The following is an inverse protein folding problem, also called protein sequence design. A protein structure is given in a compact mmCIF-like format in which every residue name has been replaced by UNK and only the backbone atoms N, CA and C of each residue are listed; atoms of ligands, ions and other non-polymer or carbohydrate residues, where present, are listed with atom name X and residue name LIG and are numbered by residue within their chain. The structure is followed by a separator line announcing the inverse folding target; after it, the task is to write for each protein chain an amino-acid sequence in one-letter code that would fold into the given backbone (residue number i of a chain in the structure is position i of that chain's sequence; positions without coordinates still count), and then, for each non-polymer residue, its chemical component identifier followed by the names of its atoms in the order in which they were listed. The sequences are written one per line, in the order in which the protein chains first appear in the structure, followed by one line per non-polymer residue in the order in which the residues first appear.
data_IF_608037484534
#
_entry.id   IF_608037484534
#
_cell.length_a   1.000
_cell.length_b   1.000
_cell.length_c   1.000
_cell.angle_alpha   90.00
_cell.angle_beta   90.00
_cell.angle_gamma   90.00
#
_symmetry.space_group_name_H-M   'P 1'
#
loop_
_entity.id
_entity.type
_entity.pdbx_description
1 polymer ?
#
# COMPACT_ATOMS: atom_id res chain seq x y z
N UNK A 1 8.49 -16.91 -4.16
CA UNK A 1 7.54 -18.16 -4.70
C UNK A 1 7.14 -18.22 -6.49
N UNK A 2 7.49 -16.65 -6.74
CA UNK A 2 7.11 -16.81 -8.30
C UNK A 2 8.82 -17.21 -8.77
N UNK A 3 9.65 -16.74 -8.45
CA UNK A 3 10.92 -16.96 -8.87
C UNK A 3 11.53 -19.35 -8.76
N UNK A 4 10.22 -19.63 -8.36
CA UNK A 4 10.53 -21.20 -8.15
C UNK A 4 10.28 -21.67 -9.05
N UNK A 5 8.76 -21.28 -9.51
CA UNK A 5 8.08 -21.95 -11.06
C UNK A 5 8.46 -21.00 -12.21
N UNK A 6 9.10 -21.70 -13.13
CA UNK A 6 9.61 -20.63 -14.42
C UNK A 6 8.04 -21.05 -15.28
N UNK A 7 7.68 -19.93 -15.97
CA UNK A 7 6.70 -20.13 -16.84
C UNK A 7 6.54 -20.95 -17.63
N UNK A 8 7.90 -21.40 -17.64
CA UNK A 8 8.05 -22.79 -18.91
C UNK A 8 7.74 -24.21 -18.52
N UNK A 9 7.60 -24.25 -16.78
CA UNK A 9 7.28 -25.80 -16.27
C UNK A 9 5.66 -25.63 -16.02
N UNK A 10 4.89 -24.64 -15.71
CA UNK A 10 3.62 -24.54 -15.24
C UNK A 10 3.39 -22.96 -15.69
N UNK A 11 2.33 -22.93 -16.48
CA UNK A 11 2.45 -21.80 -16.83
C UNK A 11 0.60 -20.90 -16.11
N UNK A 12 0.34 -22.26 -16.24
CA UNK A 12 -1.49 -22.04 -15.24
C UNK A 12 -1.54 -22.01 -13.60
N UNK A 13 -0.24 -22.82 -13.41
CA UNK A 13 0.42 -22.60 -11.58
C UNK A 13 0.68 -20.88 -11.53
N UNK A 14 1.87 -20.56 -12.50
CA UNK A 14 2.55 -19.65 -12.04
C UNK A 14 1.46 -18.19 -12.47
N UNK A 15 0.53 -18.31 -12.86
CA UNK A 15 -0.43 -17.62 -13.32
C UNK A 15 -1.90 -17.52 -12.34
N UNK A 16 -2.43 -18.42 -11.68
CA UNK A 16 -2.92 -18.45 -10.61
C UNK A 16 -2.16 -17.59 -9.10
N UNK A 17 -0.94 -18.11 -8.88
CA UNK A 17 -0.37 -17.65 -7.50
C UNK A 17 0.19 -16.01 -8.00
N UNK A 18 0.34 -15.62 -9.31
CA UNK A 18 0.60 -14.33 -9.68
C UNK A 18 -0.98 -13.53 -9.35
N UNK A 19 -1.83 -13.74 -9.99
CA UNK A 19 -3.38 -13.30 -9.36
C UNK A 19 -3.88 -13.36 -7.96
N UNK A 20 -3.36 -14.55 -7.31
CA UNK A 20 -3.45 -14.58 -6.07
C UNK A 20 -2.72 -13.54 -5.15
N UNK A 21 -1.51 -13.56 -5.49
CA UNK A 21 -0.88 -12.29 -4.86
C UNK A 21 -0.94 -10.66 -5.52
N UNK A 22 -1.35 -10.64 -6.43
CA UNK A 22 -1.97 -9.45 -7.14
C UNK A 22 -3.41 -8.97 -5.91
N UNK A 23 -4.26 -10.10 -6.19
CA UNK A 23 -5.45 -9.83 -5.06
C UNK A 23 -4.87 -9.30 -3.55
N UNK A 24 -4.55 -10.16 -3.03
CA UNK A 24 -3.96 -10.27 -1.61
C UNK A 24 -3.40 -8.39 -1.49
N UNK A 25 -2.34 -8.03 -2.34
CA UNK A 25 -1.94 -7.30 -2.40
C UNK A 25 -2.95 -5.91 -2.57
N UNK A 26 -3.69 -6.04 -3.35
CA UNK A 26 -4.78 -4.70 -3.40
C UNK A 26 -5.83 -4.78 -2.14
N UNK A 27 -5.77 -5.57 -1.80
CA UNK A 27 -6.56 -5.88 -0.51
C UNK A 27 -5.56 -5.41 1.05
N UNK A 28 -4.90 -5.62 0.96
CA UNK A 28 -3.86 -4.96 1.65
C UNK A 28 -3.73 -3.48 1.84
N UNK A 29 -3.68 -3.10 0.78
CA UNK A 29 -3.26 -1.59 0.23
C UNK A 29 -4.70 -0.92 0.71
N UNK A 30 -6.02 -1.26 -0.14
CA UNK A 30 -7.15 -0.82 0.43
C UNK A 30 -7.18 -0.59 2.06
N UNK A 31 -7.34 -1.94 2.91
CA UNK A 31 -7.38 -2.06 4.13
C UNK A 31 -6.12 -1.06 4.89
N UNK A 32 -4.91 -0.74 4.32
CA UNK A 32 -3.82 -0.06 5.16
C UNK A 32 -4.59 1.95 4.56
N UNK A 33 -4.95 1.92 3.28
CA UNK A 33 -5.57 3.36 3.40
C UNK A 33 -6.76 3.57 3.94
N UNK A 34 -7.83 2.85 4.45
CA UNK A 34 -8.96 2.77 4.90
C UNK A 34 -8.71 3.39 6.43
N UNK A 35 -7.79 2.08 7.02
CA UNK A 35 -7.03 2.45 8.46
C UNK A 35 -6.20 3.88 8.31
N UNK A 36 -5.45 4.25 7.63
CA UNK A 36 -4.79 5.60 7.46
C UNK A 36 -6.09 6.79 7.43
N UNK A 37 -6.98 6.74 6.60
CA UNK A 37 -8.02 7.47 6.38
C UNK A 37 -8.78 7.51 8.17
N UNK A 38 -9.14 6.79 7.99
CA UNK A 38 -9.30 6.83 10.23
C UNK A 38 -8.63 7.47 11.05
N UNK A 39 -7.58 7.00 11.47
CA UNK A 39 -6.61 7.90 11.66
C UNK A 39 -6.19 9.22 11.73
N UNK A 40 -6.16 9.77 10.59
CA UNK A 40 -5.84 10.94 10.42
C UNK A 40 -7.39 11.69 10.82
N UNK A 41 -8.49 11.05 10.40
CA UNK A 41 -9.98 11.70 10.60
C UNK A 41 -9.83 11.92 12.29
N UNK A 42 -9.68 11.03 12.95
CA UNK A 42 -9.32 10.94 14.43
C UNK A 42 -8.09 11.88 15.02
N UNK A 43 -7.05 11.70 14.26
CA UNK A 43 -6.00 12.78 14.95
C UNK A 43 -5.52 14.01 14.65
N UNK A 44 -6.47 14.56 13.44
CA UNK A 44 -6.39 15.80 13.12
C UNK A 44 -4.95 16.38 12.90
N UNK A 45 -3.93 15.36 12.40
CA UNK A 45 -2.53 15.54 12.21
C UNK A 45 -2.13 16.39 10.80
N UNK A 46 -2.26 17.21 10.11
CA UNK A 46 -1.13 18.05 9.25
C UNK A 46 -0.42 17.22 8.32
N UNK A 47 0.35 16.90 8.83
CA UNK A 47 1.20 16.03 8.03
C UNK A 47 0.81 14.81 7.26
N UNK A 48 -0.02 13.80 8.31
CA UNK A 48 -0.61 12.65 8.04
C UNK A 48 -1.97 12.63 6.69
N UNK A 49 -2.15 14.01 6.10
CA UNK A 49 -2.78 14.14 4.84
C UNK A 49 -2.01 13.89 3.75
N UNK A 50 -0.57 14.44 3.66
CA UNK A 50 0.47 14.49 2.73
C UNK A 50 1.01 13.08 2.75
N UNK A 51 1.36 12.51 3.56
CA UNK A 51 1.62 10.88 3.62
C UNK A 51 0.25 10.17 3.01
N UNK A 52 -0.79 10.45 3.63
CA UNK A 52 -2.57 9.58 2.86
C UNK A 52 -2.18 9.82 1.61
N UNK A 53 -1.92 11.33 0.91
CA UNK A 53 -2.20 11.61 -0.39
C UNK A 53 -0.82 10.74 -1.42
N UNK A 54 0.05 10.66 -0.43
CA UNK A 54 1.02 9.54 -1.52
C UNK A 54 0.65 8.22 -1.35
N UNK A 55 0.04 7.66 -0.67
CA UNK A 55 -0.36 6.33 -0.44
C UNK A 55 -1.34 5.92 -1.21
N UNK A 56 -2.15 7.33 -1.31
CA UNK A 56 -3.21 6.71 -2.38
C UNK A 56 -3.07 7.18 -3.63
N UNK A 57 -1.87 8.09 -4.01
CA UNK A 57 -1.54 7.88 -5.25
C UNK A 57 -0.50 6.47 -5.49
N UNK A 58 0.23 6.43 -4.64
CA UNK A 58 0.77 4.95 -5.17
C UNK A 58 -0.10 3.84 -5.53
N UNK A 59 -1.48 3.33 -4.90
CA UNK A 59 -1.90 2.65 -4.82
C UNK A 59 -3.16 3.07 -6.14
N UNK A 60 -3.00 4.25 -6.37
CA UNK A 60 -3.60 4.57 -8.06
C UNK A 60 -2.88 3.87 -8.79
N UNK A 61 -1.61 4.17 -8.88
CA UNK A 61 -0.73 3.94 -10.33
C UNK A 61 -0.63 2.49 -10.21
N UNK A 62 -0.78 1.63 -9.05
CA UNK A 62 -0.57 0.27 -8.51
C UNK A 62 -1.71 -0.35 -9.37
N UNK A 63 -2.95 0.20 -9.42
CA UNK A 63 -4.07 -0.55 -9.88
C UNK A 63 -4.31 0.13 -11.39
N UNK A 64 -4.01 1.09 -11.90
CA UNK A 64 -3.60 1.39 -12.90
C UNK A 64 -2.58 0.26 -14.04
N UNK A 65 -1.61 0.28 -13.03
CA UNK A 65 -0.84 -0.96 -14.47
C UNK A 65 -1.78 -2.25 -14.33
N UNK A 66 -2.55 -2.38 -12.81
CA UNK A 66 -3.28 -3.79 -13.56
C UNK A 66 -3.85 -3.52 -14.34
N UNK A 67 -4.73 -2.63 -14.20
CA UNK A 67 -6.02 -2.61 -15.57
C UNK A 67 -4.94 -2.97 -17.07
N UNK A 68 -3.94 -1.82 -16.91
CA UNK A 68 -3.28 -2.22 -18.67
C UNK A 68 -2.93 -3.13 -18.69
N UNK A 69 -2.67 -4.00 -18.02
CA UNK A 69 -1.61 -5.22 -17.83
C UNK A 69 -2.83 -6.36 -18.79
N UNK A 70 -4.43 -6.06 -17.67
CA UNK A 70 -5.10 -7.04 -18.14
C UNK A 70 -5.96 -6.69 -19.17
N UNK A 71 -5.43 -5.37 -19.99
CA UNK A 71 -6.15 -4.74 -21.07
C UNK A 71 -5.00 -5.42 -22.44
N UNK A 72 -3.80 -5.61 -21.77
CA UNK A 72 -2.61 -6.42 -22.66
C UNK A 72 -3.32 -7.46 -23.13
N UNK A 73 -3.18 -8.09 -22.15
CA UNK A 73 -3.58 -9.87 -22.10
C UNK A 73 -4.70 -9.58 -22.73
N UNK A 74 -5.96 -9.35 -22.87
CA UNK A 74 -6.93 -9.46 -23.50
C UNK A 74 -6.68 -9.21 -24.39
N UNK A 75 -6.32 -7.98 -25.64
CA UNK A 75 -5.94 -7.74 -26.57
C UNK A 75 -4.46 -8.81 -27.53
N UNK A 76 -3.92 -9.78 -26.30
CA UNK A 76 -3.12 -10.25 -26.89
C UNK A 76 -3.42 -11.45 -26.99
N UNK A 77 -4.48 -12.18 -26.35
CA UNK A 77 -5.28 -13.04 -26.47
C UNK A 77 -6.31 -13.30 -28.21
N UNK A 78 -7.28 -12.06 -28.37
CA UNK A 78 -7.66 -11.71 -29.40
C UNK A 78 -7.53 -11.47 -30.39
N UNK A 79 -6.12 -10.71 -30.73
CA UNK A 79 -5.69 -9.77 -32.18
C UNK A 79 -3.97 -10.36 -32.21
N UNK A 80 -3.27 -11.15 -31.36
CA UNK A 80 -2.20 -11.79 -31.50
C UNK A 80 -1.15 -10.36 -32.24
N UNK A 81 -1.25 -9.10 -31.85
CA UNK A 81 -0.32 -8.06 -32.58
C UNK A 81 1.61 -8.66 -31.73
N UNK A 82 2.13 -8.27 -32.59
CA UNK A 82 3.62 -8.27 -32.55
C UNK A 82 3.62 -7.35 -31.44
N UNK A 83 4.95 -7.32 -30.05
CA UNK A 83 5.14 -6.41 -29.33
C UNK A 83 4.71 -6.42 -27.53
N UNK A 84 2.73 -7.01 -28.25
CA UNK A 84 2.37 -6.74 -26.53
C UNK A 84 2.98 -7.40 -25.85
N UNK A 85 3.73 -8.83 -26.18
CA UNK A 85 4.50 -9.38 -24.58
C UNK A 85 5.63 -8.63 -24.06
N UNK A 86 5.98 -7.74 -24.99
CA UNK A 86 6.78 -6.69 -24.14
C UNK A 86 6.73 -5.27 -23.66
N UNK A 87 5.63 -5.15 -23.82
CA UNK A 87 4.46 -4.17 -23.14
C UNK A 87 3.90 -4.54 -22.05
N UNK A 88 3.29 -5.68 -22.01
CA UNK A 88 2.86 -6.63 -20.98
C UNK A 88 4.01 -6.71 -19.65
N UNK A 89 5.32 -6.97 -20.23
CA UNK A 89 6.34 -7.15 -19.12
C UNK A 89 6.97 -6.30 -18.17
N UNK A 90 7.12 -5.06 -19.58
CA UNK A 90 7.27 -3.79 -18.74
C UNK A 90 5.77 -3.38 -17.11
N UNK A 91 4.84 -2.74 -18.11
CA UNK A 91 3.56 -3.30 -16.60
C UNK A 91 3.88 -3.98 -15.57
N UNK A 92 4.33 -5.22 -15.59
CA UNK A 92 4.04 -5.79 -14.28
C UNK A 92 5.34 -5.54 -13.64
N UNK A 93 6.48 -5.38 -14.19
CA UNK A 93 7.60 -4.51 -13.53
C UNK A 93 7.30 -3.17 -12.88
N UNK A 94 6.48 -2.30 -13.53
CA UNK A 94 6.22 -1.04 -12.42
C UNK A 94 5.38 -1.62 -11.74
N UNK A 95 4.11 -2.39 -11.58
CA UNK A 95 3.57 -2.69 -10.75
C UNK A 95 4.06 -3.45 -9.43
N UNK A 96 5.01 -4.29 -9.74
CA UNK A 96 5.55 -5.19 -8.63
C UNK A 96 6.71 -3.66 -7.95
N UNK A 97 7.56 -2.39 -8.38
CA UNK A 97 8.14 -1.65 -7.90
C UNK A 97 7.26 -0.79 -7.28
N UNK A 98 5.60 -0.12 -7.78
CA UNK A 98 4.68 -0.06 -7.31
C UNK A 98 4.62 -0.26 -5.63
N UNK A 99 4.43 -1.80 -5.55
CA UNK A 99 3.65 -2.84 -5.11
C UNK A 99 5.26 -2.33 -3.45
N UNK A 100 6.78 -2.91 -4.12
CA UNK A 100 7.55 -2.93 -3.25
C UNK A 100 7.61 -1.48 -2.52
N UNK A 101 7.43 -0.25 -3.14
CA UNK A 101 7.63 1.35 -2.94
C UNK A 101 6.25 1.53 -1.59
N UNK A 102 5.20 0.82 -1.77
CA UNK A 102 4.23 1.33 -1.21
C UNK A 102 4.35 0.55 0.33
N UNK A 103 4.95 -0.60 0.52
CA UNK A 103 5.32 -1.39 1.72
C UNK A 103 6.36 -0.73 2.32
N UNK A 104 7.52 -0.14 1.46
CA UNK A 104 8.35 0.66 2.11
C UNK A 104 8.21 1.90 2.63
N UNK A 105 6.79 2.48 1.54
CA UNK A 105 6.17 4.03 2.39
C UNK A 105 5.50 3.31 3.48
N UNK A 106 4.89 2.12 3.87
CA UNK A 106 4.07 1.76 5.21
C UNK A 106 5.07 1.82 5.91
N UNK A 107 6.58 1.36 6.11
CA UNK A 107 7.29 0.54 6.86
C UNK A 107 7.81 1.79 7.39
N UNK A 108 8.84 3.32 6.42
CA UNK A 108 9.17 4.34 7.07
C UNK A 108 7.85 4.85 7.48
N UNK A 109 6.93 4.87 7.75
CA UNK A 109 5.85 5.59 8.45
C UNK A 109 5.68 5.10 10.17
N UNK A 110 5.87 3.72 10.04
CA UNK A 110 5.80 2.68 11.02
C UNK A 110 6.74 2.97 11.85
N UNK A 111 7.96 3.00 11.58
CA UNK A 111 9.19 3.74 12.43
C UNK A 111 9.52 5.17 12.81
N UNK A 112 8.46 5.91 12.08
CA UNK A 112 8.17 7.28 12.61
C UNK A 112 8.13 7.74 13.40
N UNK A 113 6.75 6.47 13.46
CA UNK A 113 5.41 6.63 14.74
C UNK A 113 5.88 6.26 15.67
N UNK A 114 7.28 5.16 15.40
CA UNK A 114 7.64 4.38 16.68
C UNK A 114 8.78 3.94 17.34
N UNK A 115 9.37 5.04 17.13
CA UNK A 115 10.40 5.47 17.77
C UNK A 115 10.47 7.13 18.40
N UNK A 116 10.01 8.04 17.64
CA UNK A 116 10.23 9.20 18.28
C UNK A 116 9.14 9.71 19.63
N UNK A 117 8.31 9.34 19.29
CA UNK A 117 6.36 9.57 19.76
C UNK A 117 6.87 8.90 20.95
N UNK A 118 7.05 7.44 20.65
CA UNK A 118 7.04 6.36 21.87
C UNK A 118 7.87 7.25 22.74
N UNK A 119 9.61 7.58 22.62
CA UNK A 119 10.01 7.97 23.56
C UNK A 119 9.82 9.36 23.84
N UNK A 120 9.44 10.17 22.93
CA UNK A 120 9.13 11.29 23.99
C UNK A 120 7.76 11.15 25.24
N UNK A 121 6.93 10.40 24.76
CA UNK A 121 5.70 9.72 25.87
C UNK A 121 6.10 9.35 26.62
N UNK A 122 7.38 8.22 26.04
CA UNK A 122 7.88 7.50 27.41
C UNK A 122 8.84 8.43 28.75
N UNK A 123 9.47 9.23 27.69
CA UNK A 123 10.35 11.01 28.29
C UNK A 123 9.29 11.21 29.20
N UNK A 124 7.83 12.14 28.60
CA UNK A 124 6.83 12.83 29.56
C UNK A 124 6.26 11.83 30.56
N UNK A 125 6.20 10.68 30.83
CA UNK A 125 5.49 9.98 31.58
C UNK A 125 4.98 9.79 32.01
N UNK A 126 4.12 9.47 30.58
CA UNK A 126 2.18 9.20 30.36
C UNK A 126 1.90 7.80 29.88
N UNK A 127 1.66 7.13 30.49
CA UNK A 127 0.62 5.98 29.69
C UNK A 127 0.07 6.07 28.36
N UNK A 128 0.45 4.90 27.43
CA UNK A 128 -0.28 4.91 26.42
C UNK A 128 -2.22 5.26 26.33
N UNK A 129 -2.54 5.95 25.94
CA UNK A 129 -3.82 6.09 25.55
C UNK A 129 -4.46 5.06 24.29
N UNK A 130 -5.02 3.99 24.35
CA UNK A 130 -5.16 3.72 23.20
C UNK A 130 -6.93 4.10 23.28
N UNK A 131 -7.41 4.69 24.18
CA UNK A 131 -8.67 4.91 24.80
C UNK A 131 -8.94 6.37 25.06
N UNK A 132 -8.25 7.55 24.91
CA UNK A 132 -8.26 8.29 26.05
C UNK A 132 -8.43 9.83 25.12
N UNK A 133 -8.88 9.42 23.64
CA UNK A 133 -8.37 10.86 22.90
C UNK A 133 -9.77 11.97 23.59
N UNK A 134 -10.91 11.75 23.49
CA UNK A 134 -11.97 12.37 24.36
C UNK A 134 -12.33 12.86 25.48
N UNK A 135 -11.20 12.65 26.56
CA UNK A 135 -11.78 13.12 27.50
C UNK A 135 -10.81 14.60 28.39
N UNK A 136 -9.66 14.53 27.49
CA UNK A 136 -8.59 16.08 27.31
C UNK A 136 -8.84 17.34 26.52
N UNK A 137 -9.97 17.47 25.90
CA UNK A 137 -10.07 18.34 25.47
C UNK A 137 -10.55 19.70 26.50
N UNK A 138 -11.23 19.15 27.62
CA UNK A 138 -11.68 20.89 28.29
C UNK A 138 -11.03 21.14 29.65
N UNK A 139 -9.72 20.68 29.70
CA UNK A 139 -8.69 20.76 31.25
C UNK A 139 -7.30 21.85 30.67
N UNK A 140 -6.97 21.84 29.12
CA UNK A 140 -6.20 22.91 29.10
C UNK A 140 -6.25 24.48 28.53
N UNK A 141 -7.94 25.18 29.02
CA UNK A 141 -7.93 26.36 29.02
C UNK A 141 -8.51 27.22 30.32
N UNK A 142 -8.29 26.40 31.50
CA UNK A 142 -8.17 26.70 32.53
C UNK A 142 -6.32 26.14 33.61
N UNK A 143 -5.24 26.94 32.69
CA UNK A 143 -4.01 27.53 33.81
C UNK A 143 -3.14 28.03 32.85
#
# INVERSE_FOLDING_TARGET
MLSIVSSSDDYIRHRNYFGIFVLSSVVYMIIDVYISQLINKLCQYSPWSKILKKKIYVMATYVTCLLIIMLCHYIHMRFCPPYTYTVFAVFEYVAIISNVTYHYTTSQIYEDISIKKIISYFSSGRTIPFVDMKLELPLLEAK
#
